data_IF_854556929545
#
_entry.id   IF_854556929545
#
_cell.length_a   1.000
_cell.length_b   1.000
_cell.length_c   1.000
_cell.angle_alpha   90.00
_cell.angle_beta   90.00
_cell.angle_gamma   90.00
#
_symmetry.space_group_name_H-M   'P 1'
#
loop_
_entity.id
_entity.type
_entity.pdbx_description
1 polymer ?
#
# COMPACT_ATOMS: atom_id res chain seq x y z
N UNK A 1 0.76 -7.78 11.39
CA UNK A 1 0.40 -9.11 11.27
C UNK A 1 1.23 -10.26 10.72
N UNK A 2 1.85 -9.68 9.52
CA UNK A 2 2.96 -11.20 8.74
C UNK A 2 4.65 -10.91 9.66
N UNK A 3 4.99 -9.75 10.15
CA UNK A 3 5.88 -10.06 10.72
C UNK A 3 5.26 -10.95 12.49
N UNK A 4 4.68 -10.87 13.26
CA UNK A 4 4.22 -11.78 13.86
C UNK A 4 4.30 -13.21 13.80
N UNK A 5 3.45 -13.45 12.53
CA UNK A 5 4.09 -14.65 12.22
C UNK A 5 4.87 -15.05 11.67
N UNK A 6 5.68 -14.44 11.28
CA UNK A 6 7.22 -14.48 10.79
C UNK A 6 8.00 -14.90 11.80
N UNK A 7 7.91 -14.41 12.90
CA UNK A 7 8.74 -14.55 14.20
C UNK A 7 8.14 -15.41 15.05
N UNK A 8 6.77 -16.22 14.67
CA UNK A 8 6.09 -16.98 15.64
C UNK A 8 7.02 -18.38 14.73
N UNK A 9 7.53 -19.85 16.09
CA UNK A 9 8.17 -20.79 15.53
C UNK A 9 6.68 -21.87 15.35
N UNK A 10 6.03 -21.77 15.69
CA UNK A 10 4.49 -22.72 15.23
C UNK A 10 4.25 -22.32 13.76
N UNK A 11 3.58 -20.84 14.12
CA UNK A 11 3.04 -20.35 12.52
C UNK A 11 3.92 -20.30 11.31
N UNK A 12 5.50 -20.11 11.49
CA UNK A 12 6.05 -19.74 10.65
C UNK A 12 6.43 -21.15 9.96
N UNK A 13 6.78 -22.13 11.04
CA UNK A 13 6.67 -23.67 10.15
C UNK A 13 5.17 -23.80 9.67
N UNK A 14 4.07 -23.93 10.09
CA UNK A 14 3.05 -24.35 9.72
C UNK A 14 2.38 -23.75 8.47
N UNK A 15 3.15 -22.39 8.17
CA UNK A 15 2.68 -21.43 6.58
C UNK A 15 3.83 -21.88 5.60
N UNK A 16 4.80 -22.26 5.84
CA UNK A 16 6.18 -22.69 5.31
C UNK A 16 7.15 -21.88 5.29
N UNK A 17 7.10 -20.58 5.69
CA UNK A 17 7.80 -19.19 5.53
C UNK A 17 8.83 -19.39 6.51
N UNK A 18 9.98 -18.42 6.13
CA UNK A 18 11.12 -18.59 7.23
C UNK A 18 11.16 -18.11 8.23
N UNK A 19 11.93 -18.72 9.41
CA UNK A 19 11.18 -18.21 10.45
C UNK A 19 12.68 -16.84 10.96
N UNK A 20 12.26 -15.73 11.34
CA UNK A 20 13.07 -14.68 11.50
C UNK A 20 12.98 -14.40 13.28
N UNK A 21 13.96 -14.83 13.96
CA UNK A 21 13.83 -14.18 15.19
C UNK A 21 14.05 -13.11 15.58
N UNK A 22 13.07 -12.41 16.47
CA UNK A 22 12.75 -10.94 16.64
C UNK A 22 12.25 -10.33 16.05
N UNK A 23 11.76 -10.92 14.68
CA UNK A 23 10.78 -10.13 13.39
C UNK A 23 9.54 -9.93 14.56
N UNK A 24 8.91 -10.19 15.67
CA UNK A 24 7.78 -10.43 15.88
C UNK A 24 8.14 -9.04 16.26
N UNK A 25 8.74 -8.38 16.60
CA UNK A 25 8.97 -6.71 17.84
C UNK A 25 8.08 -5.66 16.23
N UNK A 26 8.57 -6.19 15.46
CA UNK A 26 8.24 -4.71 14.05
C UNK A 26 6.89 -4.70 14.21
N UNK A 27 5.81 -5.90 14.18
CA UNK A 27 4.54 -5.92 14.77
C UNK A 27 4.18 -4.68 15.94
N UNK A 28 4.92 -4.42 16.57
CA UNK A 28 4.34 -3.60 17.97
C UNK A 28 4.65 -1.97 17.12
N UNK A 29 5.99 -1.90 16.75
CA UNK A 29 5.95 -0.74 15.73
C UNK A 29 5.00 -0.81 14.72
N UNK A 30 4.48 -1.48 13.77
CA UNK A 30 3.25 -1.41 12.86
C UNK A 30 2.04 -1.04 13.31
N UNK A 31 2.22 -1.90 14.69
CA UNK A 31 0.42 -1.32 15.21
C UNK A 31 0.76 -0.25 15.79
N UNK A 32 1.34 0.43 16.21
CA UNK A 32 1.69 2.09 16.49
C UNK A 32 1.26 2.45 15.48
N UNK A 33 1.99 2.34 14.27
CA UNK A 33 2.26 3.06 12.91
C UNK A 33 0.32 3.24 11.99
N UNK A 34 -0.20 2.15 12.94
CA UNK A 34 -1.69 1.83 12.05
C UNK A 34 -2.61 2.56 13.06
N UNK A 35 -2.14 2.72 14.28
CA UNK A 35 -2.79 3.71 15.52
C UNK A 35 -2.93 4.90 14.79
N UNK A 36 -1.30 5.54 14.93
CA UNK A 36 -1.12 7.09 14.25
C UNK A 36 -2.21 7.09 12.89
N UNK A 37 -2.26 6.37 12.18
CA UNK A 37 -2.29 6.41 10.96
C UNK A 37 -4.23 6.69 11.01
N UNK A 38 -4.25 5.59 11.57
CA UNK A 38 -6.14 5.78 11.98
C UNK A 38 -6.08 7.08 12.51
N UNK A 39 -5.54 7.88 13.57
CA UNK A 39 -5.85 9.02 14.30
C UNK A 39 -5.39 10.45 13.25
N UNK A 40 -4.50 9.65 12.20
CA UNK A 40 -4.47 10.92 11.18
C UNK A 40 -5.87 11.35 10.00
N UNK A 41 -5.51 9.56 10.07
CA UNK A 41 -7.14 9.83 8.82
C UNK A 41 -8.38 10.40 9.51
N UNK A 42 -8.48 10.37 10.84
CA UNK A 42 -10.01 11.55 11.71
C UNK A 42 -9.51 12.93 10.94
N UNK A 43 -8.47 13.25 11.04
CA UNK A 43 -8.39 14.77 10.70
C UNK A 43 -8.40 15.25 9.07
N UNK A 44 -7.73 13.99 8.19
CA UNK A 44 -7.59 13.99 7.24
C UNK A 44 -8.81 13.68 5.89
N UNK A 45 -9.90 12.85 6.71
CA UNK A 45 -10.82 12.44 5.97
C UNK A 45 -11.60 13.68 5.41
N UNK A 46 -12.48 13.82 4.12
CA UNK A 46 -12.80 14.99 3.65
C UNK A 46 -13.81 15.58 4.38
N UNK A 47 -13.98 17.09 4.63
CA UNK A 47 -12.96 17.75 4.17
C UNK A 47 -11.05 17.73 5.10
N UNK A 48 -10.57 18.28 4.19
CA UNK A 48 -9.52 17.31 5.36
C UNK A 48 -9.25 18.70 5.91
N UNK A 49 -8.35 18.31 7.09
CA UNK A 49 -7.85 19.75 8.08
C UNK A 49 -6.06 19.65 8.26
N UNK A 50 -5.77 18.50 7.83
CA UNK A 50 -4.08 17.93 7.93
C UNK A 50 -3.99 17.75 6.71
N UNK A 51 -2.62 18.00 6.01
CA UNK A 51 -2.34 16.94 4.62
C UNK A 51 -0.70 16.27 5.70
N UNK A 52 -1.10 15.15 5.25
CA UNK A 52 0.51 14.32 5.11
C UNK A 52 1.88 15.20 5.47
N UNK A 53 1.72 15.15 3.43
CA UNK A 53 3.33 15.93 2.89
C UNK A 53 4.04 14.88 3.05
N UNK A 54 5.22 15.49 2.09
CA UNK A 54 6.38 14.55 1.99
C UNK A 54 7.05 13.94 3.09
N UNK A 55 6.74 14.31 4.28
CA UNK A 55 7.71 13.78 5.70
C UNK A 55 6.62 13.00 5.85
N UNK A 56 5.43 13.04 6.29
CA UNK A 56 4.30 11.37 6.50
C UNK A 56 4.93 10.21 5.18
N UNK A 57 4.06 11.16 4.14
CA UNK A 57 4.11 9.83 2.77
C UNK A 57 5.47 9.34 2.41
N UNK A 58 6.69 10.19 2.67
CA UNK A 58 7.84 9.03 2.42
C UNK A 58 8.14 8.46 3.62
N UNK A 59 7.80 8.73 4.90
CA UNK A 59 8.43 7.60 5.73
C UNK A 59 7.73 6.56 5.82
N UNK A 60 6.02 6.40 5.49
CA UNK A 60 4.86 5.51 5.75
C UNK A 60 5.71 4.46 4.45
N UNK A 61 5.96 5.19 3.11
CA UNK A 61 6.83 4.25 2.19
C UNK A 61 8.05 3.65 2.38
N UNK A 62 9.06 4.11 2.99
CA UNK A 62 10.44 3.83 3.33
C UNK A 62 10.14 2.35 4.72
N UNK A 63 9.19 2.82 5.34
CA UNK A 63 9.19 1.64 6.55
C UNK A 63 8.48 0.52 5.86
N UNK A 64 7.34 0.82 5.38
CA UNK A 64 6.84 -0.23 4.87
C UNK A 64 7.60 -1.09 3.82
N UNK A 65 8.35 -0.54 3.31
CA UNK A 65 9.50 -0.96 2.04
C UNK A 65 10.67 -2.04 2.80
N UNK A 66 11.20 -1.26 3.86
CA UNK A 66 12.18 -1.58 4.64
C UNK A 66 11.62 -2.96 5.42
N UNK A 67 10.65 -3.10 5.95
CA UNK A 67 9.85 -3.95 6.74
C UNK A 67 9.40 -5.15 5.82
N UNK A 68 9.47 -5.27 4.28
CA UNK A 68 8.86 -6.01 3.59
C UNK A 68 9.91 -6.82 3.10
N UNK A 69 11.22 -6.07 2.73
CA UNK A 69 12.55 -6.52 2.79
C UNK A 69 13.30 -7.37 4.05
N UNK A 70 13.04 -6.80 5.34
CA UNK A 70 13.52 -7.77 6.27
C UNK A 70 12.58 -9.30 6.51
N UNK A 71 11.38 -8.85 5.88
CA UNK A 71 10.62 -10.18 6.33
C UNK A 71 10.49 -11.35 4.87
N UNK A 72 10.78 -11.04 3.86
CA UNK A 72 11.58 -11.37 2.54
C UNK A 72 10.51 -11.73 2.01
N UNK A 73 9.29 -10.73 2.15
CA UNK A 73 7.73 -10.41 1.31
C UNK A 73 7.98 -9.10 0.73
N UNK A 74 8.72 -8.75 -0.17
CA UNK A 74 8.59 -8.10 -1.50
C UNK A 74 7.35 -7.76 -2.31
N UNK A 75 7.07 -9.21 -2.77
CA UNK A 75 6.22 -8.98 -3.50
C UNK A 75 4.62 -9.26 -2.90
N UNK A 76 4.52 -10.06 -2.20
CA UNK A 76 2.89 -9.40 -0.93
C UNK A 76 3.10 -7.94 -0.51
N UNK A 77 4.18 -7.29 -0.15
CA UNK A 77 4.34 -5.44 -0.70
C UNK A 77 3.49 -4.58 -1.81
N UNK A 78 3.76 -5.67 -2.92
CA UNK A 78 3.22 -5.13 -4.00
C UNK A 78 1.84 -5.21 -4.11
N UNK A 79 1.47 -6.87 -3.85
CA UNK A 79 0.14 -7.05 -3.91
C UNK A 79 -0.71 -6.34 -3.21
N UNK A 80 -0.53 -6.37 -1.93
CA UNK A 80 -1.03 -5.12 -0.53
C UNK A 80 -1.23 -3.89 -1.25
N UNK A 81 0.15 -3.22 -1.47
CA UNK A 81 -0.13 -2.03 -1.82
C UNK A 81 -0.24 -1.78 -2.96
N UNK A 82 -1.16 -2.75 -3.82
CA UNK A 82 -1.48 -2.62 -5.30
C UNK A 82 -2.06 -1.37 -5.50
N UNK A 83 -2.57 -0.80 -4.81
CA UNK A 83 -3.26 0.67 -5.38
C UNK A 83 -2.25 1.62 -5.58
N UNK A 84 -1.08 1.44 -4.61
CA UNK A 84 0.41 2.51 -4.63
C UNK A 84 0.76 2.40 -5.70
N UNK A 85 0.94 1.01 -6.83
CA UNK A 85 1.95 -0.18 -7.13
C UNK A 85 1.51 0.87 -8.39
N UNK A 86 -0.30 0.94 -8.75
CA UNK A 86 -1.36 1.32 -9.97
C UNK A 86 -0.70 2.94 -9.97
N UNK A 87 -1.19 3.70 -8.78
CA UNK A 87 -0.79 5.17 -9.16
C UNK A 87 0.86 5.24 -9.78
N UNK A 88 1.84 4.62 -9.25
CA UNK A 88 2.86 5.04 -9.74
C UNK A 88 2.83 4.45 -11.36
N UNK A 89 2.36 3.24 -11.48
CA UNK A 89 2.65 2.89 -13.14
C UNK A 89 1.59 3.58 -13.68
N UNK A 90 0.68 4.06 -13.54
CA UNK A 90 -0.17 4.71 -14.41
C UNK A 90 1.14 6.23 -14.57
N UNK A 91 1.86 6.72 -13.93
CA UNK A 91 2.69 7.93 -13.44
C UNK A 91 3.78 7.34 -15.18
N UNK A 92 4.33 6.24 -14.85
CA UNK A 92 5.29 5.73 -15.40
C UNK A 92 4.98 5.49 -17.04
N UNK A 93 4.07 4.77 -17.17
CA UNK A 93 3.09 4.79 -18.77
C UNK A 93 2.66 6.07 -19.32
N UNK A 94 2.22 7.14 -18.80
CA UNK A 94 1.94 8.61 -19.15
C UNK A 94 3.25 8.86 -19.68
N UNK A 95 4.10 8.90 -19.02
CA UNK A 95 5.19 10.00 -19.47
C UNK A 95 5.88 8.96 -20.34
N UNK A 96 6.25 7.78 -20.19
CA UNK A 96 6.75 7.16 -21.19
C UNK A 96 5.85 6.75 -22.43
N UNK A 97 4.89 6.95 -22.57
CA UNK A 97 3.89 7.16 -24.17
C UNK A 97 4.41 8.89 -24.43
N UNK A 98 4.11 9.79 -23.86
CA UNK A 98 4.44 11.28 -23.70
C UNK A 98 5.66 11.43 -24.15
N UNK A 99 6.80 10.58 -23.86
CA UNK A 99 8.30 10.55 -24.97
C UNK A 99 8.43 10.11 -26.10
N UNK A 100 7.58 8.95 -26.02
CA UNK A 100 7.52 7.95 -27.02
C UNK A 100 6.82 8.34 -28.22
N UNK A 101 5.39 8.67 -28.03
CA UNK A 101 4.22 8.92 -29.11
C UNK A 101 4.07 10.60 -28.87
N UNK A 102 4.30 11.20 -27.85
CA UNK A 102 4.12 12.47 -27.47
C UNK A 102 2.43 12.32 -27.60
N UNK A 103 1.82 11.49 -27.10
CA UNK A 103 -0.07 11.16 -26.98
C UNK A 103 -0.07 10.53 -25.24
N UNK A 104 -0.81 11.40 -24.75
CA UNK A 104 -1.43 11.21 -23.57
C UNK A 104 -2.49 9.37 -23.69
N UNK A 105 -2.31 8.65 -22.44
CA UNK A 105 -2.79 7.72 -22.37
C UNK A 105 -4.14 8.04 -21.67
N UNK A 106 -3.84 8.05 -20.36
CA UNK A 106 -4.71 9.35 -19.31
C UNK A 106 -5.07 10.20 -19.55
N UNK A 107 -6.08 10.43 -19.13
CA UNK A 107 -6.46 12.23 -19.11
C UNK A 107 -5.53 13.04 -18.10
N UNK A 108 -5.12 12.53 -17.00
CA UNK A 108 -4.17 13.42 -16.12
C UNK A 108 -3.58 11.86 -15.41
N UNK A 109 -2.65 12.13 -14.98
CA UNK A 109 -1.75 11.09 -14.15
C UNK A 109 -1.36 12.02 -13.07
N UNK A 110 -1.50 11.09 -11.64
CA UNK A 110 -1.57 9.80 -11.44
C UNK A 110 -3.20 9.58 -11.57
N UNK A 111 -3.63 8.25 -11.83
CA UNK A 111 -4.84 7.53 -11.75
C UNK A 111 -6.10 7.87 -11.18
N UNK A 112 -5.74 8.41 -10.08
CA UNK A 112 -6.70 9.19 -9.47
C UNK A 112 -7.93 10.49 -9.95
N UNK A 113 -6.58 11.06 -10.28
CA UNK A 113 -7.01 12.52 -11.26
C UNK A 113 -7.65 12.39 -12.67
N UNK A 114 -7.47 11.06 -13.26
CA UNK A 114 -8.17 10.95 -13.85
C UNK A 114 -9.34 10.57 -14.27
N UNK A 115 -9.57 10.09 -12.92
CA UNK A 115 -11.28 9.89 -12.48
C UNK A 115 -11.68 11.15 -11.98
N UNK A 116 -11.17 11.57 -11.31
CA UNK A 116 -11.77 13.45 -11.22
C UNK A 116 -11.99 14.09 -12.19
N UNK A 117 -11.34 14.09 -13.56
CA UNK A 117 -11.56 14.45 -14.69
C UNK A 117 -12.21 14.18 -15.57
N UNK A 118 -13.43 12.55 -15.03
CA UNK A 118 -14.55 12.22 -15.31
C UNK A 118 -15.79 12.56 -14.36
N UNK A 119 -15.42 13.55 -14.01
CA UNK A 119 -16.73 14.09 -13.30
C UNK A 119 -17.04 13.22 -12.04
N UNK A 120 -16.09 12.17 -11.40
CA UNK A 120 -15.95 11.38 -10.11
C UNK A 120 -16.02 12.42 -8.97
N UNK A 121 -16.73 12.56 -7.83
CA UNK A 121 -16.96 13.19 -6.57
C UNK A 121 -15.50 12.61 -6.09
N UNK A 122 -13.96 13.13 -5.47
CA UNK A 122 -13.15 13.14 -4.93
C UNK A 122 -13.27 11.23 -3.79
N UNK A 123 -14.05 12.00 -3.06
CA UNK A 123 -14.84 10.96 -2.02
C UNK A 123 -14.93 9.53 -2.33
N UNK A 124 -15.98 9.47 -3.57
CA UNK A 124 -16.16 8.41 -4.30
C UNK A 124 -14.65 7.82 -4.84
N UNK A 125 -13.94 7.89 -5.24
CA UNK A 125 -12.79 7.62 -5.82
C UNK A 125 -11.79 7.27 -4.77
N UNK A 126 -11.75 8.08 -3.48
CA UNK A 126 -11.26 7.30 -1.93
C UNK A 126 -11.84 5.96 -1.73
N UNK A 127 -13.29 6.08 -1.69
CA UNK A 127 -13.73 4.81 -0.95
C UNK A 127 -13.54 3.42 -2.18
N UNK A 128 -14.05 3.57 -3.13
CA UNK A 128 -13.27 2.99 -4.08
C UNK A 128 -12.14 2.63 -4.18
N UNK A 129 -10.99 3.44 -3.79
CA UNK A 129 -9.57 2.83 -3.74
C UNK A 129 -9.70 2.28 -2.52
N UNK A 130 -10.23 2.31 -1.35
CA UNK A 130 -10.37 1.48 -0.21
C UNK A 130 -11.00 -0.14 -0.56
N UNK A 131 -11.58 0.54 -1.12
CA UNK A 131 -12.80 -0.93 -1.57
C UNK A 131 -11.23 -2.53 -2.03
N UNK A 132 -10.74 -1.89 -3.57
CA UNK A 132 -10.16 -2.37 -3.83
C UNK A 132 -8.80 -2.67 -3.14
N UNK A 133 -7.89 -1.94 -2.27
CA UNK A 133 -6.84 -2.17 -1.35
C UNK A 133 -7.58 -3.02 -0.21
N UNK A 134 -8.66 -3.01 0.38
CA UNK A 134 -9.22 -4.01 1.02
C UNK A 134 -9.21 -5.53 0.73
N UNK A 135 -9.49 -5.71 -0.83
CA UNK A 135 -9.83 -6.80 -1.39
C UNK A 135 -8.12 -7.34 -2.40
N UNK A 136 -7.37 -6.33 -2.48
CA UNK A 136 -6.27 -6.73 -2.65
C UNK A 136 -5.62 -6.90 -1.50
N UNK A 137 -5.32 -6.60 -0.62
CA UNK A 137 -4.83 -7.54 1.31
C UNK A 137 -5.78 -8.75 1.31
N UNK A 138 -6.40 -8.85 1.03
CA UNK A 138 -7.23 -10.17 1.29
C UNK A 138 -6.92 -11.11 0.26
N UNK A 139 -7.04 -10.54 -0.80
CA UNK A 139 -6.09 -11.65 -2.01
C UNK A 139 -4.66 -12.40 -1.35
N UNK A 140 -3.97 -10.99 -0.79
CA UNK A 140 -2.41 -11.25 -0.53
C UNK A 140 -2.06 -12.58 0.56
N UNK A 141 -3.31 -12.16 1.88
CA UNK A 141 -3.65 -13.42 2.71
C UNK A 141 -3.87 -14.27 2.19
N UNK A 142 -4.61 -14.68 1.13
CA UNK A 142 -5.28 -16.17 0.64
C UNK A 142 -3.96 -16.45 -0.42
N UNK A 143 -3.35 -15.99 -0.70
CA UNK A 143 -2.47 -16.56 -1.65
C UNK A 143 -0.74 -17.09 -0.49
N UNK A 144 -1.07 -16.54 0.57
CA UNK A 144 -0.06 -16.90 1.44
C UNK A 144 -0.32 -18.53 2.16
N UNK A 145 -1.70 -18.74 2.00
CA UNK A 145 -1.95 -20.19 2.42
C UNK A 145 -1.71 -20.90 1.03
N UNK A 146 -1.95 -20.48 0.16
CA UNK A 146 -1.49 -21.46 -1.51
C UNK A 146 -0.12 -21.74 -1.38
N UNK A 147 0.90 -21.28 -0.70
CA UNK A 147 2.33 -21.64 -1.13
C UNK A 147 2.28 -23.67 0.33
#
# INVERSE_FOLDING_TARGET
>A
GMTYVTGHATFSTYLQIPHLEGAGEMTVFLGALVGASLGFLWYNAPPAEVFMGDTGSLALGGVLGAVAIFIKMEFLLALVGGVFVLEVLSVVLQVGSFKLRGKRIFRMAPIHHHFELKNWPEQKIVIRFWIIGILLALLSLSTLKLR
#
